data_IF_087754809209
#
_entry.id   IF_087754809209
#
_cell.length_a   1.000
_cell.length_b   1.000
_cell.length_c   1.000
_cell.angle_alpha   90.00
_cell.angle_beta   90.00
_cell.angle_gamma   90.00
#
_symmetry.space_group_name_H-M   'P 1'
#
loop_
_entity.id
_entity.type
_entity.pdbx_description
1 polymer ?
#
# COMPACT_ATOMS: atom_id res chain seq x y z
N UNK A 1 -5.83 -9.86 -14.42
CA UNK A 1 -7.18 -9.76 -14.59
C UNK A 1 -7.62 -11.62 -14.46
N UNK A 2 -6.71 -12.31 -15.52
CA UNK A 2 -7.31 -13.62 -16.05
C UNK A 2 -6.77 -14.33 -14.73
N UNK A 3 -6.08 -13.79 -13.65
CA UNK A 3 -5.57 -14.51 -13.17
C UNK A 3 -6.30 -15.12 -11.40
N UNK A 4 -6.75 -13.63 -10.95
CA UNK A 4 -7.89 -13.41 -9.82
C UNK A 4 -9.11 -14.48 -10.47
N UNK A 5 -9.97 -13.86 -11.67
CA UNK A 5 -11.18 -14.41 -12.35
C UNK A 5 -10.81 -16.20 -12.68
N UNK A 6 -9.86 -16.51 -12.40
CA UNK A 6 -9.72 -18.07 -12.57
C UNK A 6 -9.98 -18.63 -11.20
N UNK A 7 -9.17 -17.83 -10.43
CA UNK A 7 -9.11 -18.23 -8.75
C UNK A 7 -10.13 -18.42 -8.11
N UNK A 8 -11.37 -17.32 -8.57
CA UNK A 8 -12.64 -17.44 -8.46
C UNK A 8 -13.75 -17.84 -8.57
N UNK A 9 -13.39 -18.49 -9.71
CA UNK A 9 -13.66 -19.61 -10.31
C UNK A 9 -13.88 -20.74 -9.85
N UNK A 10 -12.11 -21.26 -9.43
CA UNK A 10 -12.27 -22.32 -8.93
C UNK A 10 -13.05 -22.21 -7.26
N UNK A 11 -12.78 -21.57 -6.60
CA UNK A 11 -13.77 -21.56 -5.50
C UNK A 11 -15.07 -21.84 -5.48
N UNK A 12 -15.83 -21.37 -6.51
CA UNK A 12 -17.34 -21.07 -6.47
C UNK A 12 -17.39 -22.65 -6.99
N UNK A 13 -16.47 -23.76 -8.01
CA UNK A 13 -16.67 -24.71 -7.89
C UNK A 13 -16.40 -25.83 -6.77
N UNK A 14 -15.56 -25.51 -6.02
CA UNK A 14 -15.23 -26.09 -4.77
C UNK A 14 -16.76 -25.72 -3.74
N UNK A 15 -17.01 -24.70 -3.76
CA UNK A 15 -18.43 -24.64 -2.97
C UNK A 15 -19.97 -24.99 -3.24
N UNK A 16 -19.93 -25.31 -4.70
CA UNK A 16 -20.79 -26.33 -5.01
C UNK A 16 -20.54 -27.63 -4.85
N UNK A 17 -19.25 -28.29 -4.61
CA UNK A 17 -19.05 -29.99 -4.59
C UNK A 17 -19.40 -29.71 -2.86
N UNK A 18 -19.37 -28.65 -2.29
CA UNK A 18 -19.13 -28.89 -0.51
C UNK A 18 -20.16 -28.54 -0.35
N UNK A 19 -22.15 -28.90 -0.95
CA UNK A 19 -23.14 -28.64 -0.52
C UNK A 19 -23.33 -29.58 0.72
N UNK A 20 -22.87 -30.96 0.76
CA UNK A 20 -23.12 -31.48 1.71
C UNK A 20 -22.12 -31.62 3.64
N UNK A 21 -21.09 -30.80 3.12
CA UNK A 21 -20.32 -30.31 4.19
C UNK A 21 -20.68 -28.65 4.42
N UNK A 22 -21.27 -28.57 5.74
CA UNK A 22 -21.54 -27.10 6.13
C UNK A 22 -20.18 -26.52 6.59
N UNK A 23 -18.92 -27.26 6.71
CA UNK A 23 -17.77 -26.21 7.39
C UNK A 23 -17.04 -25.82 6.03
N UNK A 24 -16.86 -27.14 5.43
CA UNK A 24 -16.41 -26.69 4.11
C UNK A 24 -17.02 -25.55 2.79
N UNK A 25 -18.21 -25.79 2.88
CA UNK A 25 -19.02 -24.74 2.12
C UNK A 25 -18.96 -23.39 3.13
N UNK A 26 -18.65 -23.34 4.47
CA UNK A 26 -18.87 -22.37 4.81
C UNK A 26 -16.92 -21.16 4.65
N UNK A 27 -16.20 -22.70 4.48
CA UNK A 27 -14.65 -21.76 4.86
C UNK A 27 -14.50 -21.56 2.82
N UNK A 28 -15.50 -22.31 1.86
CA UNK A 28 -15.14 -21.94 0.19
C UNK A 28 -15.47 -20.36 0.29
N UNK A 29 -17.12 -20.38 0.70
CA UNK A 29 -17.64 -18.89 0.45
C UNK A 29 -16.69 -17.74 1.53
N UNK A 30 -16.05 -18.19 2.61
CA UNK A 30 -15.18 -17.20 2.97
C UNK A 30 -13.99 -16.58 2.24
N UNK A 31 -13.66 -18.01 1.77
CA UNK A 31 -12.44 -17.83 0.68
C UNK A 31 -13.18 -16.78 -0.64
N UNK A 32 -14.16 -17.08 -1.13
CA UNK A 32 -14.26 -16.45 -2.52
C UNK A 32 -14.90 -14.92 -1.99
N UNK A 33 -15.25 -14.56 -0.72
CA UNK A 33 -15.37 -13.53 -0.51
C UNK A 33 -14.00 -12.65 -0.13
N UNK A 34 -12.83 -13.30 0.13
CA UNK A 34 -11.67 -12.86 0.11
C UNK A 34 -11.16 -12.64 -1.13
N UNK A 35 -11.30 -13.39 -1.93
CA UNK A 35 -11.10 -13.11 -3.54
C UNK A 35 -12.00 -12.26 -4.37
N UNK A 36 -12.92 -12.03 -4.46
CA UNK A 36 -13.87 -10.85 -4.97
C UNK A 36 -13.44 -9.41 -3.84
N UNK A 37 -12.94 -9.31 -2.86
CA UNK A 37 -12.43 -7.86 -2.24
C UNK A 37 -11.52 -7.96 -2.78
N UNK A 38 -10.42 -8.90 -2.96
CA UNK A 38 -8.92 -8.65 -3.78
C UNK A 38 -9.42 -8.53 -5.40
N UNK A 39 -9.59 -9.05 -5.91
CA UNK A 39 -10.11 -8.41 -7.44
C UNK A 39 -10.82 -7.07 -7.07
N UNK A 40 -12.00 -6.86 -6.83
CA UNK A 40 -12.14 -4.95 -6.27
C UNK A 40 -11.05 -4.19 -6.10
N UNK A 41 -10.26 -4.41 -5.20
CA UNK A 41 -9.20 -3.90 -5.11
C UNK A 41 -8.34 -3.39 -5.99
N UNK A 42 -7.81 -4.40 -6.86
CA UNK A 42 -7.00 -4.71 -8.13
C UNK A 42 -7.85 -3.86 -8.92
N UNK A 43 -9.02 -4.00 -9.24
CA UNK A 43 -9.53 -2.73 -10.52
C UNK A 43 -9.85 -1.66 -9.94
N UNK A 44 -10.19 -1.13 -8.81
CA UNK A 44 -10.03 0.16 -8.41
C UNK A 44 -8.55 0.91 -8.26
N UNK A 45 -7.10 -0.01 -8.60
CA UNK A 45 -6.10 0.62 -8.36
C UNK A 45 -5.60 0.50 -9.88
N UNK A 46 -6.41 0.15 -10.87
CA UNK A 46 -6.29 -0.24 -12.40
C UNK A 46 -6.76 0.93 -12.56
N UNK A 47 -8.13 1.54 -11.73
CA UNK A 47 -8.59 2.53 -12.48
C UNK A 47 -8.09 3.70 -12.07
N UNK A 48 -7.37 3.80 -10.73
CA UNK A 48 -7.03 5.15 -10.52
C UNK A 48 -5.64 5.29 -11.26
N UNK A 49 -4.67 4.10 -11.23
CA UNK A 49 -3.35 4.12 -12.09
C UNK A 49 -4.07 4.77 -13.89
N UNK A 50 -4.77 4.28 -14.43
CA UNK A 50 -5.24 4.80 -15.43
C UNK A 50 -5.60 6.62 -15.31
N UNK A 51 -6.53 6.87 -14.58
CA UNK A 51 -6.85 8.16 -14.40
C UNK A 51 -5.41 9.08 -13.95
N UNK A 52 -4.82 8.75 -13.63
CA UNK A 52 -3.13 9.21 -12.85
C UNK A 52 -2.56 9.35 -13.80
N UNK A 53 -2.52 7.97 -14.93
CA UNK A 53 -1.84 8.44 -16.20
C UNK A 53 -2.23 8.85 -17.08
N UNK A 54 -3.36 9.63 -17.32
CA UNK A 54 -4.22 10.75 -18.28
C UNK A 54 -4.26 11.93 -17.51
N UNK A 55 -3.46 12.02 -16.20
CA UNK A 55 -3.42 13.23 -16.16
C UNK A 55 -1.87 14.38 -16.68
N UNK A 56 -2.12 15.43 -17.51
CA UNK A 56 -1.37 16.16 -17.77
C UNK A 56 -0.55 16.75 -16.91
N UNK A 57 -1.63 17.19 -15.88
CA UNK A 57 -1.20 18.52 -14.70
C UNK A 57 -2.63 18.07 -13.77
N UNK A 58 -2.26 18.68 -12.34
CA UNK A 58 -3.28 18.55 -11.34
C UNK A 58 -3.85 19.77 -11.15
N UNK A 59 -5.29 19.05 -11.18
CA UNK A 59 -6.38 20.06 -10.89
C UNK A 59 -6.87 20.30 -9.38
N UNK A 60 -7.01 21.05 -9.31
CA UNK A 60 -7.38 21.65 -7.51
C UNK A 60 -6.54 21.95 -6.38
N UNK A 61 -5.48 21.48 -6.63
CA UNK A 61 -4.00 21.79 -6.06
C UNK A 61 -4.85 23.29 -5.22
N UNK A 62 -3.57 22.72 -3.97
CA UNK A 62 -4.26 23.62 -2.61
C UNK A 62 -3.04 23.38 -1.45
N UNK A 63 -2.81 23.96 -0.46
CA UNK A 63 -1.95 24.03 0.50
C UNK A 63 -2.36 22.89 1.37
N UNK A 64 -1.71 21.76 1.47
CA UNK A 64 -1.58 20.67 2.22
C UNK A 64 -0.86 20.83 3.37
N UNK A 65 -1.25 20.11 4.75
CA UNK A 65 -0.40 20.52 6.05
C UNK A 65 -0.49 18.84 5.92
N UNK A 66 0.98 18.66 5.71
CA UNK A 66 2.06 17.09 5.68
C UNK A 66 2.19 16.70 7.00
N UNK A 67 1.96 16.89 8.26
CA UNK A 67 1.82 16.50 9.44
C UNK A 67 0.36 15.82 9.87
N UNK A 68 -0.37 16.90 9.31
CA UNK A 68 -2.27 16.60 9.42
C UNK A 68 -2.39 15.17 8.95
N UNK A 69 -1.92 15.38 7.82
CA UNK A 69 -2.15 14.48 6.62
C UNK A 69 -1.74 13.00 7.10
N UNK A 70 0.05 13.30 7.41
CA UNK A 70 0.17 11.73 8.17
C UNK A 70 -0.10 11.80 9.23
N UNK A 71 -0.95 12.37 10.52
CA UNK A 71 -1.46 12.20 11.54
C UNK A 71 -2.59 11.16 11.25
N UNK A 72 -3.60 11.66 10.46
CA UNK A 72 -4.65 11.41 9.78
C UNK A 72 -4.79 9.55 9.07
N UNK A 73 -3.86 9.80 8.28
CA UNK A 73 -3.49 8.34 7.85
C UNK A 73 -3.40 7.95 8.52
N UNK A 74 -2.38 7.53 9.91
CA UNK A 74 -2.03 6.76 10.21
C UNK A 74 -3.34 6.80 11.51
N UNK A 75 -3.88 7.24 11.72
CA UNK A 75 -5.41 7.22 12.73
C UNK A 75 -6.16 6.31 12.00
N UNK A 76 -6.58 6.27 10.63
CA UNK A 76 -7.12 5.26 9.65
C UNK A 76 -6.53 3.95 9.66
N UNK A 77 -5.35 4.26 9.47
CA UNK A 77 -4.93 2.22 9.62
C UNK A 77 -4.81 2.15 11.01
N UNK A 78 -4.54 2.65 11.66
CA UNK A 78 -4.42 2.51 13.31
C UNK A 78 -5.26 0.87 13.27
N UNK A 79 -6.87 0.60 12.74
CA UNK A 79 -7.22 -0.39 13.40
C UNK A 79 -7.07 -1.61 12.76
N UNK A 80 -6.30 -1.86 11.07
CA UNK A 80 -6.30 -2.66 10.57
C UNK A 80 -4.76 -3.05 10.70
N UNK A 81 -3.60 -2.11 11.52
CA UNK A 81 -2.30 -2.55 11.97
C UNK A 81 -2.68 -2.77 13.45
N UNK A 82 -3.28 -2.89 14.12
CA UNK A 82 -4.03 -3.57 15.41
C UNK A 82 -4.33 -4.94 14.95
N UNK A 83 -4.98 -5.32 14.34
CA UNK A 83 -5.30 -6.82 13.77
C UNK A 83 -4.55 -7.35 13.22
N UNK A 84 -3.26 -6.94 12.62
CA UNK A 84 -2.11 -7.53 12.04
C UNK A 84 -0.95 -7.38 13.21
N UNK A 85 -1.35 -6.90 14.52
CA UNK A 85 -0.63 -6.60 15.50
C UNK A 85 0.83 -5.86 15.06
N UNK A 86 0.65 -4.68 14.54
CA UNK A 86 1.52 -4.10 14.12
C UNK A 86 1.23 -2.77 14.81
N UNK A 87 2.89 -2.09 15.60
CA UNK A 87 2.49 -0.91 16.07
C UNK A 87 2.94 0.25 15.10
N UNK A 88 2.06 1.43 14.96
CA UNK A 88 2.30 2.77 14.02
C UNK A 88 2.86 3.62 15.07
N UNK A 89 4.27 3.75 14.68
CA UNK A 89 4.85 5.07 15.63
C UNK A 89 4.90 6.58 14.47
N UNK A 90 4.09 7.61 14.78
CA UNK A 90 4.67 8.50 14.24
C UNK A 90 5.37 9.90 14.76
N UNK A 91 6.84 9.69 14.16
CA UNK A 91 7.76 10.93 14.79
C UNK A 91 7.66 12.41 13.91
N UNK A 92 7.19 13.21 14.63
CA UNK A 92 7.32 14.83 13.78
C UNK A 92 8.25 15.72 13.82
N UNK A 93 9.16 15.57 13.69
CA UNK A 93 10.86 16.16 13.90
C UNK A 93 10.19 17.83 13.17
N UNK A 94 9.14 17.58 12.68
CA UNK A 94 9.08 19.27 11.96
C UNK A 94 7.77 19.31 11.92
N UNK A 95 6.80 20.73 11.95
CA UNK A 95 5.80 20.95 12.14
C UNK A 95 5.30 21.51 11.21
N UNK A 96 3.99 21.91 10.81
CA UNK A 96 3.76 23.31 9.61
C UNK A 96 4.73 22.75 8.69
N UNK A 97 4.50 21.35 8.27
CA UNK A 97 4.88 21.59 6.96
C UNK A 97 4.20 21.48 5.75
N UNK A 98 4.08 22.35 4.51
CA UNK A 98 2.87 22.39 3.71
C UNK A 98 3.90 22.08 2.16
N UNK A 99 2.52 21.52 1.62
CA UNK A 99 2.98 21.40 0.07
C UNK A 99 1.63 21.98 -1.05
N UNK A 100 2.14 22.71 -1.77
CA UNK A 100 0.69 22.58 -2.63
C UNK A 100 0.53 21.22 -3.54
N UNK A 101 -0.69 20.78 -3.06
CA UNK A 101 -0.68 19.63 -4.21
C UNK A 101 -2.92 19.26 -3.68
N UNK A 102 -2.82 18.40 -4.28
CA UNK A 102 -4.38 17.52 -4.16
C UNK A 102 -3.88 16.92 -3.03
N UNK A 103 -5.50 17.26 -2.13
CA UNK A 103 -5.12 16.65 -0.77
C UNK A 103 -5.41 15.40 -0.97
N UNK A 104 -6.48 15.09 -1.48
CA UNK A 104 -6.81 13.50 -1.93
C UNK A 104 -5.51 12.35 -2.82
N UNK A 105 -5.50 12.54 -3.78
CA UNK A 105 -4.03 11.87 -4.35
C UNK A 105 -2.80 11.46 -3.03
N UNK A 106 -2.24 12.57 -2.19
CA UNK A 106 -1.53 12.84 -1.27
C UNK A 106 -1.84 12.07 -0.22
N UNK A 107 -2.95 12.19 0.32
CA UNK A 107 -3.90 11.08 1.33
C UNK A 107 -3.51 9.53 0.61
N UNK A 108 -4.24 9.24 -0.52
CA UNK A 108 -4.05 8.07 -1.59
C UNK A 108 -2.27 7.52 -1.82
N UNK A 109 -1.18 8.54 -1.71
CA UNK A 109 0.20 7.97 -2.02
C UNK A 109 0.41 7.43 -0.60
N UNK A 110 0.34 8.36 1.18
CA UNK A 110 0.31 7.56 1.99
C UNK A 110 -0.22 6.33 2.41
N UNK A 111 -1.75 6.65 2.17
CA UNK A 111 -2.23 5.39 2.52
C UNK A 111 -1.49 4.14 1.61
N UNK A 112 -0.63 4.12 0.26
CA UNK A 112 -0.40 3.22 -0.07
C UNK A 112 1.04 2.59 0.89
N UNK A 113 1.67 3.91 1.34
CA UNK A 113 3.03 3.39 1.78
C UNK A 113 2.69 2.79 2.77
N UNK A 114 1.71 3.51 4.02
CA UNK A 114 0.95 2.68 5.26
C UNK A 114 0.85 0.92 4.89
N UNK A 115 -0.37 0.69 3.80
CA UNK A 115 -0.76 -0.27 4.00
C UNK A 115 0.29 -1.37 3.00
N UNK A 116 1.21 -1.18 2.33
CA UNK A 116 2.31 -1.46 2.26
C UNK A 116 3.32 -2.23 3.34
N UNK A 117 3.85 -1.19 4.41
CA UNK A 117 4.52 -1.69 5.43
C UNK A 117 3.67 -2.38 6.72
N UNK A 118 2.55 -2.06 6.83
CA UNK A 118 1.56 -3.18 7.58
C UNK A 118 1.87 -4.69 6.77
N UNK A 119 1.56 -4.78 5.98
CA UNK A 119 1.46 -5.89 5.38
C UNK A 119 2.17 -6.85 5.12
N UNK A 120 4.29 -5.80 4.87
CA UNK A 120 5.06 -6.99 4.68
C UNK A 120 5.67 -6.79 6.07
N UNK A 121 5.16 -6.14 7.32
CA UNK A 121 5.89 -6.24 8.33
C UNK A 121 5.16 -7.58 9.14
N UNK A 122 6.47 -8.50 10.29
CA UNK A 122 5.92 -9.53 11.00
C UNK A 122 5.11 -8.77 11.79
N UNK A 123 4.00 -10.03 12.41
CA UNK A 123 3.51 -9.56 13.53
C UNK A 123 4.09 -9.41 14.92
N UNK A 124 3.41 -8.66 15.41
CA UNK A 124 4.59 -8.35 16.85
C UNK A 124 5.92 -7.06 16.64
N UNK A 125 5.77 -6.92 15.21
CA UNK A 125 6.77 -5.29 14.71
C UNK A 125 6.56 -4.39 15.01
N UNK A 126 7.09 -3.48 14.36
CA UNK A 126 6.81 -1.95 14.26
C UNK A 126 6.74 -1.37 13.16
N UNK A 127 5.76 -0.09 12.59
CA UNK A 127 6.25 0.80 11.32
C UNK A 127 6.47 2.08 11.75
N UNK A 128 7.53 2.23 11.43
CA UNK A 128 7.63 4.13 12.04
C UNK A 128 7.51 5.03 10.52
N UNK A 129 6.81 6.14 11.35
CA UNK A 129 6.79 7.06 10.24
C UNK A 129 7.26 8.39 10.63
N UNK A 130 8.38 9.36 9.88
CA UNK A 130 9.06 9.98 10.48
C UNK A 130 8.75 11.66 9.33
N UNK A 131 8.56 12.50 9.78
CA UNK A 131 8.47 13.81 9.46
C UNK A 131 9.86 14.68 9.50
N UNK A 132 10.27 14.83 8.57
CA UNK A 132 11.39 15.95 8.30
C UNK A 132 11.19 17.21 7.74
N UNK A 133 11.75 18.52 7.44
CA UNK A 133 11.56 19.69 7.22
C UNK A 133 11.08 19.54 5.73
N UNK A 134 11.85 18.49 4.76
CA UNK A 134 11.66 18.12 2.91
C UNK A 134 11.78 16.83 2.85
N UNK A 135 11.35 16.16 3.76
CA UNK A 135 10.73 15.20 3.35
C UNK A 135 9.91 14.18 5.00
N UNK A 136 9.29 13.03 4.12
CA UNK A 136 9.03 11.98 4.73
C UNK A 136 9.48 10.69 4.51
N UNK A 137 9.52 9.19 6.05
CA UNK A 137 9.35 8.17 5.70
C UNK A 137 8.73 7.34 6.08
N UNK A 138 8.44 6.50 5.28
CA UNK A 138 7.66 5.33 5.79
C UNK A 138 8.68 3.88 6.39
N UNK A 139 8.46 3.44 7.32
CA UNK A 139 9.89 2.02 7.54
C UNK A 139 9.11 1.43 8.05
N UNK A 140 9.14 0.08 7.41
CA UNK A 140 9.13 -1.19 8.14
C UNK A 140 10.16 -1.94 8.77
N UNK A 141 9.40 -3.21 9.79
CA UNK A 141 10.81 -4.26 9.98
C UNK A 141 10.69 -5.13 9.79
N UNK A 142 10.67 -5.41 8.37
CA UNK A 142 10.28 -6.68 7.69
C UNK A 142 11.40 -7.34 6.96
N UNK A 143 11.97 -8.08 6.30
CA UNK A 143 12.79 -9.02 5.86
C UNK A 143 13.73 -7.88 5.12
N UNK A 144 13.15 -6.62 4.27
CA UNK A 144 13.56 -6.12 3.52
C UNK A 144 13.54 -6.83 1.75
N UNK A 145 13.76 -6.37 1.20
CA UNK A 145 13.95 -6.64 0.00
C UNK A 145 15.11 -7.84 -0.60
N UNK A 146 15.55 -8.43 -1.87
CA UNK A 146 16.72 -8.69 -2.29
C UNK A 146 17.10 -7.45 -3.25
N UNK A 147 18.39 -7.37 -3.72
CA UNK A 147 18.94 -5.90 -4.40
C UNK A 147 18.20 -6.47 -5.82
N UNK A 148 18.06 -7.04 -6.21
CA UNK A 148 17.91 -7.37 -7.71
C UNK A 148 16.05 -6.96 -7.92
N UNK A 149 15.54 -7.33 -7.05
CA UNK A 149 13.87 -6.93 -6.58
C UNK A 149 13.89 -5.48 -6.13
N UNK A 150 14.73 -4.81 -5.46
CA UNK A 150 14.82 -3.40 -5.04
C UNK A 150 14.46 -2.56 -6.19
N UNK A 151 15.83 -2.92 -7.38
CA UNK A 151 15.92 -2.04 -8.13
C UNK A 151 14.62 -1.89 -9.56
N UNK A 152 13.69 -2.72 -8.95
CA UNK A 152 12.41 -3.30 -9.84
C UNK A 152 11.44 -2.83 -8.75
N UNK A 153 11.40 -2.63 -7.70
CA UNK A 153 10.16 -2.33 -7.19
C UNK A 153 9.65 -0.84 -7.17
N UNK A 154 8.19 -1.09 -7.26
CA UNK A 154 7.70 0.13 -7.98
C UNK A 154 7.34 0.28 -9.93
N UNK A 155 7.70 -1.34 -10.26
CA UNK A 155 7.43 -1.29 -11.56
C UNK A 155 6.26 -1.83 -11.66
N UNK A 156 5.45 -1.75 -12.48
CA UNK A 156 3.74 -2.28 -12.33
C UNK A 156 3.53 -3.46 -12.31
N UNK A 157 2.80 -4.03 -11.63
CA UNK A 157 3.13 -5.66 -11.25
C UNK A 157 3.50 -6.21 -10.93
N UNK A 158 4.76 -5.59 -10.75
CA UNK A 158 6.21 -6.40 -9.96
C UNK A 158 5.42 -6.48 -8.71
N UNK A 159 5.66 -8.10 -8.32
CA UNK A 159 6.04 -8.58 -6.89
C UNK A 159 7.50 -9.71 -7.13
N UNK A 160 8.13 -9.29 -6.19
CA UNK A 160 9.28 -9.51 -5.63
C UNK A 160 8.80 -11.41 -5.39
N UNK A 161 9.97 -12.48 -6.06
CA UNK A 161 9.56 -14.00 -5.56
C UNK A 161 9.52 -14.04 -4.55
N UNK A 162 8.58 -15.22 -3.84
CA UNK A 162 8.60 -15.91 -2.35
C UNK A 162 7.90 -14.57 -1.20
N UNK A 163 7.30 -14.04 -1.98
CA UNK A 163 6.45 -13.32 -1.02
C UNK A 163 4.93 -13.81 -1.08
N UNK A 164 4.74 -14.22 -0.29
CA UNK A 164 3.00 -14.87 0.29
C UNK A 164 1.93 -14.06 0.49
N UNK A 165 2.78 -13.00 0.76
CA UNK A 165 1.36 -11.77 1.22
C UNK A 165 0.82 -10.86 -0.16
N UNK A 166 -0.71 -11.04 -0.05
CA UNK A 166 -1.62 -10.65 -0.84
C UNK A 166 -1.47 -8.98 -1.87
N UNK A 167 -0.95 -9.40 -2.94
CA UNK A 167 -1.19 -7.69 -3.46
C UNK A 167 -0.75 -7.70 -5.00
N UNK A 168 -1.18 -6.78 -5.70
CA UNK A 168 -1.26 -6.50 -6.88
C UNK A 168 0.18 -5.52 -7.36
N UNK A 169 0.84 -5.37 -6.87
CA UNK A 169 2.07 -4.96 -7.33
C UNK A 169 1.68 -3.81 -8.13
N UNK A 170 0.60 -3.25 -7.63
CA UNK A 170 0.26 -1.85 -8.20
C UNK A 170 0.73 -0.47 -7.05
N UNK A 171 0.64 -0.74 -6.15
CA UNK A 171 0.56 0.12 -4.81
C UNK A 171 1.60 1.06 -5.26
N UNK A 172 3.33 0.69 -4.80
CA UNK A 172 4.39 1.89 -5.45
C UNK A 172 3.98 2.42 -6.53
N UNK A 173 3.41 2.02 -7.90
CA UNK A 173 3.59 2.64 -8.98
C UNK A 173 2.71 3.51 -8.90
N UNK A 174 1.48 3.12 -7.84
CA UNK A 174 0.73 4.30 -8.32
C UNK A 174 1.38 5.52 -6.87
N UNK A 175 2.45 5.55 -5.94
CA UNK A 175 2.86 6.56 -4.96
C UNK A 175 4.18 7.01 -6.12
N UNK A 176 4.71 6.32 -7.10
CA UNK A 176 5.76 6.89 -7.81
C UNK A 176 4.89 7.89 -8.51
N UNK A 177 3.95 7.54 -9.18
CA UNK A 177 3.00 8.36 -10.15
C UNK A 177 2.65 9.60 -9.43
N UNK A 178 1.58 9.49 -8.39
CA UNK A 178 1.01 10.78 -7.42
C UNK A 178 2.26 12.09 -6.84
N UNK A 179 3.35 11.13 -6.31
CA UNK A 179 4.54 12.08 -6.35
C UNK A 179 5.18 12.33 -7.49
N UNK A 180 5.22 12.19 -8.95
CA UNK A 180 5.87 12.77 -9.62
C UNK A 180 5.24 14.12 -10.46
N UNK A 181 3.29 13.80 -10.17
CA UNK A 181 2.75 14.74 -10.64
C UNK A 181 2.83 15.91 -9.58
N UNK A 182 3.47 15.83 -8.19
CA UNK A 182 3.29 16.97 -7.43
C UNK A 182 4.73 17.23 -7.30
N UNK A 183 5.69 16.93 -8.27
CA UNK A 183 7.22 17.59 -8.16
C UNK A 183 7.86 16.58 -7.04
N UNK A 184 7.33 15.78 -6.39
CA UNK A 184 7.98 14.99 -5.48
C UNK A 184 8.96 14.05 -6.02
N UNK A 185 9.95 13.64 -4.99
CA UNK A 185 10.77 12.33 -5.42
C UNK A 185 10.41 11.27 -4.54
N UNK A 186 10.55 10.22 -4.78
CA UNK A 186 10.52 8.71 -4.06
C UNK A 186 11.75 7.83 -4.30
N UNK A 187 12.42 7.34 -3.14
CA UNK A 187 13.19 6.50 -3.01
C UNK A 187 12.87 5.07 -2.13
N UNK A 188 13.61 4.18 -2.67
CA UNK A 188 13.32 3.04 -2.17
C UNK A 188 14.29 2.08 -2.02
N UNK A 189 14.50 1.56 -0.35
CA UNK A 189 15.40 1.17 0.03
C UNK A 189 15.65 0.10 1.25
N UNK A 190 16.26 -0.80 1.34
CA UNK A 190 16.58 -1.23 2.74
C UNK A 190 17.53 -0.79 4.06
N UNK A 191 16.46 -0.34 4.72
CA UNK A 191 17.27 0.16 5.82
C UNK A 191 18.71 -0.84 6.47
N UNK A 192 18.95 0.38 6.93
CA UNK A 192 20.46 -0.72 7.48
C UNK A 192 20.42 -1.83 8.76
N UNK A 193 19.45 -1.53 8.96
CA UNK A 193 19.09 -2.85 10.53
C UNK A 193 17.65 -3.42 10.13
N UNK A 194 17.50 -3.88 8.57
CA UNK A 194 16.41 -4.49 8.14
C UNK A 194 15.35 -3.54 8.01
N UNK A 195 14.48 -4.57 7.42
CA UNK A 195 13.15 -3.46 7.39
C UNK A 195 13.62 -2.82 5.41
N UNK A 196 12.12 -2.55 4.94
CA UNK A 196 11.65 -1.81 3.89
C UNK A 196 11.49 -0.20 4.03
N UNK A 197 12.44 0.82 3.85
CA UNK A 197 12.02 2.10 3.86
C UNK A 197 11.68 2.80 2.65
N UNK A 198 10.23 3.74 2.33
CA UNK A 198 9.90 3.87 1.13
C UNK A 198 10.28 5.76 1.99
N UNK A 199 11.12 6.64 1.17
CA UNK A 199 11.63 8.10 1.64
C UNK A 199 10.54 8.76 0.42
N UNK A 200 10.07 10.09 0.58
CA UNK A 200 9.09 11.15 -0.10
C UNK A 200 10.14 12.56 0.22
N UNK A 201 10.39 12.69 -0.98
CA UNK A 201 11.10 14.33 -0.28
C UNK A 201 11.07 15.52 -1.71
N UNK A 202 10.48 16.79 -1.18
CA UNK A 202 10.22 17.81 -2.25
C UNK A 202 11.27 18.95 -2.00
#
# INVERSE_FOLDING_TARGET
LRSPLAALKVQTDVAQLSMDDAEGREKALAQLHQGIDRATRLVDQLLTLSRLDSLAQLDDVQPVAIDDLLQSAVMEMYHHAQQSAIELRLHLNASHIVHTGQPLLLSLLVRNLLDNAVRYSPRGSQVDITLNAREFRVRDNGPGISPQALARIGERFYRPPGQDAPGSGLGLSIVRRIASLHGMQVDFANARDGGFEARVYW
#
